data_IF_837971472918
#
_entry.id   IF_837971472918
#
_cell.length_a   1.000
_cell.length_b   1.000
_cell.length_c   1.000
_cell.angle_alpha   90.00
_cell.angle_beta   90.00
_cell.angle_gamma   90.00
#
_symmetry.space_group_name_H-M   'P 1'
#
loop_
_entity.id
_entity.type
_entity.pdbx_description
1 polymer ?
#
# COMPACT_ATOMS: atom_id res chain seq x y z
N UNK A 1 -6.48 7.92 32.46
CA UNK A 1 -6.11 9.00 31.88
C UNK A 1 -5.41 8.85 30.83
N UNK A 2 -6.05 8.85 29.70
CA UNK A 2 -4.95 8.99 28.29
C UNK A 2 -4.62 9.98 27.94
N UNK A 3 -3.55 10.45 27.80
CA UNK A 3 -2.61 11.10 26.94
C UNK A 3 -2.91 10.95 25.50
N UNK A 4 -3.57 11.97 25.46
CA UNK A 4 -3.69 12.19 23.76
C UNK A 4 -2.26 12.21 23.49
N UNK A 5 -1.80 11.55 22.22
CA UNK A 5 0.07 11.73 21.31
C UNK A 5 -0.83 12.96 20.63
N UNK A 6 0.19 14.02 21.33
CA UNK A 6 -0.37 15.00 19.87
C UNK A 6 0.84 14.70 18.68
N UNK A 7 0.11 15.20 17.46
CA UNK A 7 0.74 14.85 15.83
C UNK A 7 2.25 15.04 16.14
N UNK A 8 2.76 14.40 15.62
CA UNK A 8 4.58 14.50 15.33
C UNK A 8 5.02 15.67 14.27
N UNK A 9 4.37 17.08 14.77
CA UNK A 9 4.73 17.91 13.64
C UNK A 9 6.14 18.70 13.11
N UNK A 10 7.18 17.98 13.16
CA UNK A 10 8.28 18.60 13.22
C UNK A 10 9.65 18.42 12.22
N UNK A 11 9.22 17.37 11.35
CA UNK A 11 10.27 16.17 10.80
C UNK A 11 9.74 16.48 9.28
N UNK A 12 10.57 16.61 8.52
CA UNK A 12 9.77 16.50 6.79
C UNK A 12 9.05 15.11 6.62
N UNK A 13 8.12 15.20 6.05
CA UNK A 13 6.92 14.08 5.80
C UNK A 13 8.11 13.04 4.41
N UNK A 14 8.47 11.66 5.03
CA UNK A 14 8.74 10.97 3.84
C UNK A 14 8.65 10.85 2.85
N UNK A 15 6.88 10.81 2.54
CA UNK A 15 6.36 11.15 0.82
C UNK A 15 5.71 12.23 1.14
N UNK A 16 5.78 13.20 0.56
CA UNK A 16 4.92 14.11 -0.06
C UNK A 16 4.25 14.35 -1.45
N UNK A 17 3.33 14.31 -1.17
CA UNK A 17 2.40 14.88 -2.95
C UNK A 17 1.56 16.21 -2.46
N UNK A 18 2.14 17.33 -3.29
CA UNK A 18 1.22 18.61 -3.46
C UNK A 18 0.77 18.77 -4.52
N UNK A 19 -0.31 19.23 -4.40
CA UNK A 19 -1.14 19.90 -5.10
C UNK A 19 -0.98 18.85 -6.66
N UNK A 20 -0.98 17.80 -6.45
CA UNK A 20 -0.52 16.80 -7.25
C UNK A 20 -1.69 16.26 -7.89
N UNK A 21 -1.53 16.86 -9.66
CA UNK A 21 -2.73 16.33 -10.87
C UNK A 21 -2.22 15.40 -11.75
N UNK A 22 -2.68 14.20 -12.36
CA UNK A 22 -2.09 13.48 -12.76
C UNK A 22 -3.45 13.06 -13.36
N UNK A 23 -3.22 12.15 -14.89
CA UNK A 23 -4.06 11.73 -16.15
C UNK A 23 -3.34 10.41 -16.35
N UNK A 24 -4.49 9.98 -16.98
CA UNK A 24 -4.42 8.53 -17.93
C UNK A 24 -4.77 8.62 -19.15
N UNK A 25 -4.24 9.07 -20.48
CA UNK A 25 -4.39 9.53 -20.86
C UNK A 25 -5.12 11.04 -21.05
N UNK A 26 -6.18 11.02 -21.96
CA UNK A 26 -7.21 12.23 -21.54
C UNK A 26 -8.41 12.43 -20.44
N UNK A 27 -8.21 11.49 -19.93
CA UNK A 27 -8.93 11.27 -18.27
C UNK A 27 -7.82 11.77 -17.06
N UNK A 28 -8.12 13.02 -16.37
CA UNK A 28 -8.09 13.59 -15.17
C UNK A 28 -8.07 12.32 -13.81
N UNK A 29 -7.12 11.81 -13.63
CA UNK A 29 -7.28 10.90 -12.12
C UNK A 29 -7.28 11.14 -10.83
N UNK A 30 -6.31 12.19 -10.70
CA UNK A 30 -5.80 13.03 -9.42
C UNK A 30 -5.85 14.44 -9.95
N UNK A 31 -6.92 15.13 -8.94
CA UNK A 31 -7.12 16.36 -8.88
C UNK A 31 -6.84 17.38 -8.42
N UNK A 32 -5.56 17.40 -7.89
CA UNK A 32 -5.10 18.55 -6.98
C UNK A 32 -4.80 17.52 -5.57
N UNK A 33 -4.15 16.57 -5.37
CA UNK A 33 -4.47 16.00 -4.12
C UNK A 33 -2.95 16.33 -3.26
N UNK A 34 -3.44 16.55 -1.77
CA UNK A 34 -2.17 17.07 -1.17
C UNK A 34 -2.43 15.59 -0.29
N UNK A 35 -1.31 14.75 0.14
CA UNK A 35 -0.60 13.97 0.74
C UNK A 35 0.10 13.69 1.27
N UNK A 36 0.39 13.74 2.97
CA UNK A 36 1.81 13.82 3.75
C UNK A 36 2.08 12.23 4.15
N UNK A 37 3.24 11.63 4.44
CA UNK A 37 3.26 10.85 5.05
C UNK A 37 4.40 11.02 6.05
N UNK A 38 4.18 10.85 6.90
CA UNK A 38 5.68 11.15 8.35
C UNK A 38 6.17 10.08 8.70
N UNK A 39 7.50 10.17 9.19
CA UNK A 39 8.48 9.14 9.52
C UNK A 39 7.88 8.03 10.34
N UNK A 40 7.69 6.59 10.38
CA UNK A 40 7.17 6.29 11.32
C UNK A 40 5.77 5.35 11.81
N UNK A 41 5.25 6.62 10.73
CA UNK A 41 3.64 6.19 10.18
C UNK A 41 3.71 5.54 9.13
N UNK A 42 2.18 4.48 9.78
CA UNK A 42 1.09 3.95 8.59
C UNK A 42 -0.03 4.35 8.39
N UNK A 43 0.19 4.83 7.05
CA UNK A 43 -0.82 5.32 6.37
C UNK A 43 -1.69 4.91 5.48
N UNK A 44 -3.25 4.46 5.59
CA UNK A 44 -4.17 3.58 4.88
C UNK A 44 -4.33 4.78 3.97
N UNK A 45 -4.44 4.55 2.50
CA UNK A 45 -4.96 5.04 0.72
C UNK A 45 -6.35 4.44 0.77
N UNK A 46 -7.21 5.07 0.85
CA UNK A 46 -8.83 4.19 1.06
C UNK A 46 -9.35 4.87 -0.13
N UNK A 47 -10.62 4.27 -0.96
CA UNK A 47 -11.84 4.81 -1.80
C UNK A 47 -12.17 3.70 -2.64
N UNK A 48 -12.90 3.86 -3.07
CA UNK A 48 -13.82 3.30 -4.18
C UNK A 48 -12.72 2.98 -5.41
N UNK A 49 -13.09 1.79 -6.27
CA UNK A 49 -12.53 1.57 -7.47
C UNK A 49 -12.32 2.81 -8.23
N UNK A 50 -11.20 3.32 -8.97
CA UNK A 50 -10.91 4.18 -9.81
C UNK A 50 -11.39 5.73 -9.19
N UNK A 51 -11.18 5.72 -8.04
CA UNK A 51 -10.91 7.05 -7.19
C UNK A 51 -9.60 7.70 -7.23
N UNK A 52 -8.49 6.58 -7.90
CA UNK A 52 -7.08 7.53 -7.94
C UNK A 52 -6.24 6.91 -6.86
N UNK A 53 -6.34 5.96 -6.20
CA UNK A 53 -5.68 5.36 -5.27
C UNK A 53 -3.89 5.08 -5.65
N UNK A 54 -3.96 4.12 -6.65
CA UNK A 54 -2.76 3.43 -7.18
C UNK A 54 -2.19 4.03 -7.98
N UNK A 55 -3.16 5.31 -8.59
CA UNK A 55 -2.28 6.13 -9.58
C UNK A 55 -1.49 7.33 -8.27
N UNK A 56 -1.89 7.64 -7.08
CA UNK A 56 -1.31 8.41 -6.45
C UNK A 56 0.05 7.79 -5.87
N UNK A 57 0.08 6.29 -5.67
CA UNK A 57 0.83 5.47 -5.06
C UNK A 57 2.12 5.79 -6.33
N UNK A 58 1.46 5.18 -7.30
CA UNK A 58 2.85 5.38 -8.74
C UNK A 58 2.95 6.91 -8.89
N UNK A 59 2.04 7.56 -9.03
CA UNK A 59 2.77 8.65 -9.11
C UNK A 59 3.92 9.26 -7.62
N UNK A 60 3.67 9.16 -6.45
CA UNK A 60 4.75 8.82 -5.44
C UNK A 60 5.83 8.39 -5.96
N UNK A 61 5.95 7.24 -6.60
CA UNK A 61 7.11 6.92 -6.97
C UNK A 61 7.78 7.14 -8.70
N UNK A 62 7.35 7.96 -9.31
CA UNK A 62 7.61 8.12 -10.59
C UNK A 62 7.19 7.52 -11.50
N UNK A 63 6.03 6.50 -11.49
CA UNK A 63 5.52 5.33 -12.75
C UNK A 63 4.36 6.32 -13.68
N UNK A 64 3.82 7.43 -12.89
CA UNK A 64 2.85 8.13 -13.23
C UNK A 64 3.51 9.52 -13.30
N UNK A 65 3.57 10.48 -14.69
CA UNK A 65 4.08 11.64 -14.11
C UNK A 65 2.99 12.34 -13.87
N UNK A 66 3.11 13.42 -12.76
CA UNK A 66 2.21 14.64 -12.68
C UNK A 66 2.18 15.81 -13.47
N UNK A 67 1.22 16.30 -14.06
CA UNK A 67 0.84 17.05 -15.37
C UNK A 67 0.68 19.13 -14.24
N UNK A 68 0.65 18.53 -13.00
CA UNK A 68 0.29 19.65 -12.34
C UNK A 68 1.11 19.11 -10.73
N UNK A 69 1.89 20.01 -9.92
CA UNK A 69 1.88 19.87 -8.40
C UNK A 69 3.40 19.14 -8.37
N UNK A 70 3.96 18.48 -7.16
CA UNK A 70 5.39 18.41 -7.19
C UNK A 70 4.70 16.46 -6.18
N UNK A 71 6.09 15.86 -6.18
CA UNK A 71 6.31 14.81 -5.51
C UNK A 71 7.46 15.04 -5.07
N UNK A 72 7.78 14.95 -3.51
CA UNK A 72 8.70 14.55 -2.56
C UNK A 72 9.23 13.01 -1.74
N UNK A 73 10.23 12.42 -2.17
CA UNK A 73 10.65 11.60 -1.08
C UNK A 73 11.77 11.79 -0.22
N UNK A 74 11.62 11.75 1.20
CA UNK A 74 12.80 12.19 1.87
C UNK A 74 13.06 13.61 1.61
N UNK A 75 12.06 14.76 1.93
CA UNK A 75 12.20 16.02 1.36
C UNK A 75 13.01 16.29 0.09
N UNK A 76 13.58 15.49 -0.72
CA UNK A 76 14.15 15.60 -1.79
C UNK A 76 13.12 15.40 -3.54
N UNK A 77 12.65 16.59 -4.09
CA UNK A 77 11.68 16.43 -5.25
C UNK A 77 12.33 15.27 -5.82
N UNK A 78 11.00 14.58 -6.32
CA UNK A 78 10.87 13.45 -7.01
C UNK A 78 12.32 13.06 -8.61
N UNK A 79 12.05 14.23 -9.15
CA UNK A 79 13.37 14.23 -10.66
C UNK A 79 14.86 14.08 -9.75
N UNK A 80 15.17 14.51 -8.97
CA UNK A 80 16.55 14.76 -7.73
C UNK A 80 16.50 13.24 -7.31
N UNK A 81 15.67 12.47 -6.83
CA UNK A 81 15.79 11.19 -5.96
C UNK A 81 16.42 10.38 -6.38
N UNK A 82 17.60 9.72 -5.88
CA UNK A 82 18.31 9.08 -6.31
C UNK A 82 18.62 7.76 -4.83
N UNK A 83 17.99 7.83 -3.64
CA UNK A 83 18.45 6.70 -2.84
C UNK A 83 16.99 5.79 -3.05
N UNK A 84 16.65 5.30 -4.04
CA UNK A 84 15.69 3.89 -3.97
C UNK A 84 15.92 2.94 -3.45
N UNK A 85 17.30 2.80 -2.68
CA UNK A 85 17.32 1.42 -1.84
C UNK A 85 16.80 1.95 -0.36
N UNK A 86 16.12 2.62 -0.15
CA UNK A 86 15.41 3.70 1.08
C UNK A 86 13.86 3.32 0.73
N UNK A 87 13.18 3.08 -0.46
CA UNK A 87 11.87 2.62 -0.67
C UNK A 87 11.86 1.05 -1.49
N UNK A 88 10.69 0.50 -0.62
CA UNK A 88 10.61 -0.76 -1.00
C UNK A 88 8.86 -1.18 -1.81
N UNK A 89 8.58 -1.48 -3.04
CA UNK A 89 7.30 -0.89 -3.22
C UNK A 89 6.84 -2.38 -3.77
N UNK A 90 5.46 -2.97 -3.34
CA UNK A 90 4.78 -3.83 -3.68
C UNK A 90 3.71 -3.62 -4.81
N UNK A 91 4.11 -3.61 -5.88
CA UNK A 91 2.93 -3.31 -6.92
C UNK A 91 1.58 -4.32 -6.30
N UNK A 92 0.52 -3.85 -7.00
CA UNK A 92 -0.58 -4.75 -7.00
C UNK A 92 -0.32 -5.83 -8.01
N UNK A 93 -1.19 -7.17 -7.71
CA UNK A 93 -0.67 -8.33 -8.47
C UNK A 93 -1.23 -8.60 -10.09
N UNK A 94 -0.35 -8.20 -10.77
CA UNK A 94 -0.65 -8.81 -12.52
C UNK A 94 -0.64 -9.94 -12.73
N UNK A 95 -1.36 -10.67 -13.26
CA UNK A 95 -1.62 -11.98 -13.30
C UNK A 95 -1.16 -12.50 -14.67
N UNK A 96 -0.25 -11.09 -14.94
CA UNK A 96 0.44 -11.69 -16.71
C UNK A 96 2.49 -11.82 -15.58
N UNK A 97 2.49 -12.61 -15.03
CA UNK A 97 3.66 -13.51 -14.97
C UNK A 97 3.98 -14.19 -15.73
N UNK A 98 4.70 -13.31 -16.87
CA UNK A 98 4.82 -14.38 -17.87
C UNK A 98 6.04 -15.25 -17.96
N UNK A 99 6.44 -16.32 -17.83
CA UNK A 99 7.25 -16.84 -18.35
C UNK A 99 8.81 -17.02 -18.07
N UNK A 100 9.35 -15.95 -17.19
CA UNK A 100 10.40 -16.09 -16.76
C UNK A 100 10.41 -17.27 -15.76
N UNK A 101 11.34 -18.46 -15.88
CA UNK A 101 11.86 -19.49 -14.63
C UNK A 101 12.46 -18.77 -13.43
N UNK A 102 12.21 -18.34 -12.67
CA UNK A 102 12.85 -17.82 -11.66
C UNK A 102 12.78 -18.44 -10.38
N UNK A 103 13.47 -18.59 -9.41
CA UNK A 103 13.14 -19.69 -8.12
C UNK A 103 13.16 -18.36 -7.17
N UNK A 104 12.11 -18.68 -5.84
CA UNK A 104 11.60 -17.48 -5.05
C UNK A 104 12.84 -17.03 -4.39
N UNK A 105 14.14 -17.34 -4.23
CA UNK A 105 15.01 -16.83 -3.86
C UNK A 105 15.62 -15.62 -4.72
N UNK A 106 15.86 -16.25 -5.97
CA UNK A 106 16.05 -15.10 -7.14
C UNK A 106 15.17 -13.88 -7.09
N UNK A 107 13.85 -14.13 -7.16
CA UNK A 107 12.89 -12.92 -6.92
C UNK A 107 13.40 -12.11 -5.60
N UNK A 108 13.32 -13.26 -4.57
CA UNK A 108 13.97 -11.55 -3.28
C UNK A 108 15.15 -11.37 -3.67
N UNK A 109 16.28 -11.71 -3.84
CA UNK A 109 17.55 -11.07 -4.45
C UNK A 109 17.60 -9.75 -4.89
N UNK A 110 16.42 -9.67 -5.93
CA UNK A 110 16.25 -8.91 -6.84
C UNK A 110 15.97 -7.77 -6.13
N UNK A 111 15.31 -7.74 -5.19
CA UNK A 111 15.42 -6.46 -3.73
C UNK A 111 16.72 -6.10 -2.74
N UNK A 112 17.79 -6.30 -3.18
CA UNK A 112 18.86 -6.02 -3.16
C UNK A 112 19.44 -5.25 -4.18
N UNK A 113 18.92 -5.55 -5.27
CA UNK A 113 19.76 -4.77 -6.76
C UNK A 113 20.09 -2.98 -6.46
N UNK A 114 19.04 -2.50 -5.64
CA UNK A 114 19.13 -1.37 -5.77
C UNK A 114 20.55 -0.99 -4.96
N UNK A 115 20.93 -1.84 -3.73
CA UNK A 115 21.77 -1.64 -2.70
C UNK A 115 23.44 -2.04 -3.14
N UNK A 116 23.23 -3.00 -4.47
CA UNK A 116 24.32 -3.97 -4.62
C UNK A 116 24.81 -3.18 -6.12
N UNK A 117 26.31 -2.70 -5.86
CA UNK A 117 26.92 -1.98 -7.12
C UNK A 117 27.07 -3.60 -7.98
N UNK A 118 27.06 -3.19 -9.35
CA UNK A 118 27.62 -4.68 -10.40
C UNK A 118 28.64 -5.94 -9.85
N UNK A 119 27.64 -6.87 -9.50
CA UNK A 119 28.56 -8.08 -8.80
C UNK A 119 27.70 -8.91 -8.09
N UNK A 120 28.24 -10.21 -7.50
CA UNK A 120 27.75 -11.11 -6.63
C UNK A 120 27.20 -10.55 -5.23
N UNK A 121 26.22 -11.02 -5.16
CA UNK A 121 25.68 -11.07 -3.45
C UNK A 121 26.64 -11.32 -2.38
N UNK A 122 26.81 -10.14 -1.40
CA UNK A 122 27.51 -10.29 -0.55
C UNK A 122 27.20 -11.28 0.55
N UNK A 123 27.63 -11.33 1.52
CA UNK A 123 27.25 -11.85 2.55
C UNK A 123 26.31 -11.69 3.38
N UNK A 124 26.01 -10.26 3.66
CA UNK A 124 25.10 -9.95 3.65
C UNK A 124 23.68 -9.44 3.67
N UNK A 125 23.96 -9.30 2.11
CA UNK A 125 22.89 -9.44 0.91
C UNK A 125 22.20 -10.95 1.32
N UNK A 126 22.89 -11.68 1.26
CA UNK A 126 22.33 -13.00 1.37
C UNK A 126 21.52 -13.26 2.63
N UNK A 127 22.10 -12.88 3.60
CA UNK A 127 21.38 -13.07 5.03
C UNK A 127 20.19 -11.89 5.13
N UNK A 128 20.01 -10.03 4.46
CA UNK A 128 19.13 -9.99 4.56
C UNK A 128 17.93 -11.28 3.34
N UNK A 129 18.27 -11.26 2.60
CA UNK A 129 17.14 -12.42 1.51
C UNK A 129 16.62 -13.26 2.16
N UNK A 130 17.67 -14.10 3.20
CA UNK A 130 17.06 -15.27 4.45
C UNK A 130 15.96 -14.96 5.56
N UNK A 131 16.51 -13.53 5.89
CA UNK A 131 15.58 -12.83 6.82
C UNK A 131 14.06 -12.52 6.45
N UNK A 132 13.98 -12.38 4.83
CA UNK A 132 12.57 -11.63 4.26
C UNK A 132 12.65 -12.77 3.88
N UNK A 133 12.90 -14.17 3.76
CA UNK A 133 12.15 -15.34 3.15
C UNK A 133 11.48 -15.80 4.47
N UNK A 134 12.13 -15.43 5.48
CA UNK A 134 11.84 -16.27 6.90
C UNK A 134 10.41 -15.42 7.49
N UNK A 135 10.99 -14.03 7.61
CA UNK A 135 9.26 -12.94 7.43
C UNK A 135 7.78 -13.56 6.98
N UNK A 136 8.31 -13.77 5.50
CA UNK A 136 7.02 -14.13 4.90
C UNK A 136 6.88 -15.27 5.23
N UNK A 137 7.49 -16.16 5.88
CA UNK A 137 7.27 -18.18 6.00
C UNK A 137 7.40 -18.37 4.71
N UNK A 138 9.01 -18.75 4.13
CA UNK A 138 8.50 -19.28 2.71
C UNK A 138 10.49 -19.72 2.37
N UNK A 139 10.96 -19.78 3.82
CA UNK A 139 12.26 -19.94 3.96
C UNK A 139 12.77 -21.36 2.82
N UNK A 140 11.55 -22.21 3.12
CA UNK A 140 11.86 -24.00 2.92
C UNK A 140 11.88 -23.72 1.34
N UNK A 141 11.16 -22.46 0.89
CA UNK A 141 10.47 -22.93 -0.08
C UNK A 141 11.21 -22.32 -1.20
N UNK A 142 12.65 -21.90 -0.85
CA UNK A 142 13.94 -20.38 -1.23
C UNK A 142 13.91 -21.05 -3.04
N UNK A 143 13.86 -22.53 -3.21
CA UNK A 143 14.63 -23.10 -4.70
C UNK A 143 13.18 -23.35 -5.35
N UNK A 144 12.28 -23.06 -5.05
CA UNK A 144 10.78 -23.87 -6.01
C UNK A 144 10.74 -22.82 -6.79
N UNK A 145 10.57 -22.83 -8.37
CA UNK A 145 9.59 -22.42 -9.14
C UNK A 145 8.70 -21.20 -8.53
N UNK A 146 8.52 -19.53 -8.69
CA UNK A 146 7.54 -19.20 -8.23
C UNK A 146 6.48 -18.96 -9.49
N UNK A 147 6.79 -19.82 -10.43
CA UNK A 147 5.71 -20.18 -11.41
C UNK A 147 4.52 -21.48 -10.42
N UNK A 148 5.53 -21.98 -9.57
CA UNK A 148 4.53 -23.31 -8.70
C UNK A 148 3.84 -22.49 -7.30
N UNK A 149 3.67 -21.46 -7.30
CA UNK A 149 3.41 -20.95 -5.95
C UNK A 149 2.06 -20.64 -6.17
N UNK A 150 0.98 -20.89 -4.88
CA UNK A 150 -0.02 -20.26 -4.89
C UNK A 150 -0.18 -18.76 -5.25
N UNK A 151 -1.53 -17.99 -5.37
CA UNK A 151 -1.86 -16.98 -5.30
C UNK A 151 -1.56 -16.42 -3.51
N UNK A 152 -1.77 -16.27 -3.00
CA UNK A 152 -1.07 -15.87 -1.73
C UNK A 152 0.59 -16.10 -1.45
N UNK A 153 1.12 -17.28 -2.03
CA UNK A 153 2.39 -17.61 -2.10
C UNK A 153 3.16 -16.32 -2.64
N UNK A 154 2.58 -16.07 -3.73
CA UNK A 154 3.53 -15.23 -4.74
C UNK A 154 3.09 -13.97 -4.47
N UNK A 155 2.39 -13.75 -3.44
CA UNK A 155 2.11 -12.03 -3.17
C UNK A 155 3.21 -12.37 -1.87
N UNK A 156 3.07 -12.85 -1.07
CA UNK A 156 4.29 -13.26 0.20
C UNK A 156 5.93 -12.67 -0.85
N UNK A 157 6.11 -13.61 -1.80
CA UNK A 157 7.71 -13.37 -2.57
C UNK A 157 7.48 -11.79 -2.79
N UNK A 158 6.43 -11.21 -3.12
CA UNK A 158 6.73 -9.61 -3.51
C UNK A 158 6.99 -9.09 -2.42
N UNK A 159 6.37 -9.58 -1.25
CA UNK A 159 7.16 -8.73 -0.30
C UNK A 159 8.29 -8.97 0.16
N UNK A 160 8.57 -10.29 0.60
CA UNK A 160 9.72 -10.59 0.63
C UNK A 160 10.55 -9.63 0.02
N UNK A 161 10.16 -9.62 -1.24
CA UNK A 161 11.59 -8.97 -2.00
C UNK A 161 11.53 -7.36 -1.49
N UNK A 162 10.45 -6.57 -1.39
CA UNK A 162 10.38 -5.51 -0.96
C UNK A 162 10.95 -5.27 0.29
N UNK A 163 11.19 -6.30 1.37
CA UNK A 163 11.68 -6.56 2.48
C UNK A 163 13.51 -6.45 2.66
N UNK A 164 13.83 -7.81 1.35
CA UNK A 164 14.86 -7.81 1.33
C UNK A 164 15.84 -6.64 0.97
N UNK A 165 14.86 -5.85 0.41
CA UNK A 165 15.57 -3.82 0.28
C UNK A 165 15.92 -3.28 1.63
N UNK A 166 15.59 -3.55 2.77
CA UNK A 166 16.01 -3.14 3.77
C UNK A 166 14.95 -1.82 4.03
N UNK A 167 13.87 -1.35 3.48
CA UNK A 167 13.47 0.00 3.02
C UNK A 167 13.33 0.70 4.09
N UNK A 168 13.40 1.87 4.23
CA UNK A 168 12.66 3.12 5.27
C UNK A 168 11.30 3.32 5.30
N UNK A 169 11.02 3.17 3.81
CA UNK A 169 9.23 3.44 3.01
C UNK A 169 9.03 2.53 2.48
N UNK A 170 8.21 1.37 3.01
CA UNK A 170 7.56 0.47 2.14
C UNK A 170 5.94 0.87 1.88
N UNK A 171 5.68 0.92 0.49
CA UNK A 171 4.53 0.99 -0.24
C UNK A 171 3.89 -0.01 -0.73
N UNK A 172 2.98 -0.36 -0.62
CA UNK A 172 2.34 -1.34 -0.60
C UNK A 172 0.64 -1.25 -2.21
N UNK A 173 0.63 -1.72 -2.74
CA UNK A 173 -0.97 -1.46 -3.47
C UNK A 173 -1.42 -2.45 -3.81
N UNK A 174 -2.33 -2.78 -2.93
CA UNK A 174 -3.21 -3.42 -2.65
C UNK A 174 -2.80 -5.07 -2.27
N UNK A 175 -2.16 -5.21 -1.21
CA UNK A 175 -1.14 -6.11 -0.68
C UNK A 175 -2.10 -7.96 -0.20
N UNK A 176 -3.41 -7.33 -0.17
CA UNK A 176 -4.22 -8.73 0.51
C UNK A 176 -5.15 -8.73 -0.74
N UNK A 177 -5.20 -8.36 -1.61
CA UNK A 177 -6.38 -8.65 -3.02
C UNK A 177 -6.14 -9.98 -3.52
N UNK A 178 -7.14 -10.53 -3.41
CA UNK A 178 -6.76 -12.19 -4.16
C UNK A 178 -6.24 -13.05 -3.15
N UNK A 179 -5.60 -12.79 -1.82
CA UNK A 179 -5.29 -13.25 -0.96
C UNK A 179 -5.99 -14.71 0.09
N UNK A 180 -5.72 -15.84 0.13
CA UNK A 180 -5.99 -16.54 1.18
C UNK A 180 -5.58 -16.02 2.74
N UNK A 181 -7.11 -16.26 3.61
CA UNK A 181 -6.97 -15.82 4.83
C UNK A 181 -5.52 -15.85 5.76
N UNK A 182 -5.26 -17.15 5.38
CA UNK A 182 -3.91 -17.64 6.46
C UNK A 182 -2.86 -16.48 5.78
N UNK A 183 -2.83 -16.62 4.57
CA UNK A 183 -1.71 -15.82 3.73
C UNK A 183 -1.96 -14.20 4.53
N UNK A 184 -3.40 -14.09 4.62
CA UNK A 184 -3.60 -12.27 4.98
C UNK A 184 -2.81 -12.15 6.56
N UNK A 185 -2.82 -13.40 7.30
CA UNK A 185 -2.47 -13.43 8.99
C UNK A 185 -0.78 -13.45 9.16
N UNK A 186 -0.22 -14.03 7.81
CA UNK A 186 0.98 -13.90 7.85
C UNK A 186 1.80 -12.34 7.57
N UNK A 187 1.08 -11.99 6.49
CA UNK A 187 1.25 -10.65 5.84
C UNK A 187 1.20 -9.37 7.22
N UNK A 188 0.06 -9.75 7.70
CA UNK A 188 -0.37 -9.01 8.82
C UNK A 188 0.95 -8.57 10.07
N UNK A 189 1.53 -10.04 9.80
CA UNK A 189 2.32 -10.20 11.59
C UNK A 189 3.70 -9.60 10.50
N UNK A 190 3.71 -9.85 9.47
CA UNK A 190 4.94 -9.59 8.81
C UNK A 190 5.21 -8.13 9.05
N UNK A 191 4.11 -7.35 8.56
CA UNK A 191 3.77 -5.40 8.97
C UNK A 191 3.99 -4.74 10.24
N UNK A 192 3.55 -5.96 10.54
CA UNK A 192 3.63 -5.25 12.49
C UNK A 192 5.08 -5.58 12.94
N UNK A 193 5.70 -6.68 12.39
CA UNK A 193 7.16 -6.81 13.09
C UNK A 193 8.57 -5.92 12.41
N UNK A 194 7.99 -5.01 11.08
CA UNK A 194 8.72 -3.95 10.54
C UNK A 194 7.60 -2.84 11.21
N UNK A 195 6.76 -2.32 11.31
CA UNK A 195 6.18 -1.65 12.30
C UNK A 195 6.75 -1.10 13.43
N UNK A 196 6.70 -2.22 14.26
CA UNK A 196 7.31 -1.90 15.44
C UNK A 196 9.27 -2.35 15.34
N UNK A 197 9.37 -2.52 14.20
CA UNK A 197 10.98 -2.08 13.85
C UNK A 197 11.24 -0.54 13.71
N UNK A 198 9.85 0.47 13.10
CA UNK A 198 10.03 1.84 12.73
C UNK A 198 10.07 2.13 11.48
N UNK A 199 9.33 1.12 10.67
CA UNK A 199 9.71 0.87 9.19
C UNK A 199 8.26 2.27 9.10
N UNK A 200 8.01 3.39 8.19
CA UNK A 200 7.20 4.29 7.50
C UNK A 200 6.68 3.31 6.76
N UNK A 201 5.18 3.23 6.46
CA UNK A 201 3.84 2.11 5.68
C UNK A 201 2.91 3.45 5.00
N UNK A 202 3.03 2.73 3.95
CA UNK A 202 2.11 4.10 2.54
C UNK A 202 0.90 2.59 2.02
N UNK A 203 -0.17 1.97 3.10
CA UNK A 203 -0.82 1.09 1.90
C UNK A 203 -1.75 1.71 1.08
N UNK A 204 -2.41 0.70 -0.06
CA UNK A 204 -3.38 1.52 -1.11
C UNK A 204 -4.34 -0.16 -0.12
N UNK A 205 -5.64 0.13 0.41
CA UNK A 205 -6.31 -0.50 1.00
C UNK A 205 -8.17 -0.22 0.25
N UNK A 206 -8.55 -1.79 -0.04
CA UNK A 206 -10.32 -1.77 -0.23
C UNK A 206 -10.85 -1.44 1.55
N UNK A 207 -10.12 -2.11 1.97
CA UNK A 207 -10.78 -2.60 3.18
C UNK A 207 -9.48 -2.70 4.33
N UNK A 208 -9.74 -2.15 5.94
CA UNK A 208 -8.85 -2.56 6.50
C UNK A 208 -8.51 -3.93 6.87
N UNK A 209 -9.30 -4.70 7.18
CA UNK A 209 -9.20 -5.68 7.30
C UNK A 209 -8.29 -6.07 8.61
N UNK A 210 -7.42 -7.30 8.88
CA UNK A 210 -6.46 -7.75 9.70
C UNK A 210 -5.19 -6.20 9.61
N UNK A 211 -5.58 -5.66 9.04
CA UNK A 211 -4.11 -4.23 9.22
C UNK A 211 -4.69 -3.54 10.02
N UNK A 212 -6.59 -3.17 10.07
CA UNK A 212 -6.61 -2.33 10.49
C UNK A 212 -6.18 -1.82 12.01
N UNK A 213 -5.90 -2.87 13.04
CA UNK A 213 -4.74 -2.27 14.10
C UNK A 213 -3.38 -1.49 14.06
N UNK A 214 -2.71 -1.79 12.64
CA UNK A 214 -1.69 -1.04 12.43
C UNK A 214 -2.03 0.21 11.84
N UNK A 215 -2.59 0.66 11.32
CA UNK A 215 -3.01 1.88 10.57
C UNK A 215 -3.34 2.98 11.32
N UNK A 216 -2.57 4.11 11.89
CA UNK A 216 -2.65 5.56 12.55
C UNK A 216 -3.27 6.22 11.83
N UNK A 217 -3.23 7.10 10.04
CA UNK A 217 -4.26 7.23 9.86
C UNK A 217 -4.79 6.83 8.71
N UNK A 218 -6.20 6.94 7.71
CA UNK A 218 -6.70 6.67 7.08
C UNK A 218 -6.67 8.41 5.75
N UNK A 219 -6.44 7.90 4.72
CA UNK A 219 -6.69 9.23 3.79
C UNK A 219 -7.62 8.41 2.93
N UNK A 220 -9.13 8.69 2.28
CA UNK A 220 -9.92 8.64 1.78
C UNK A 220 -9.88 9.14 0.92
N UNK A 221 -9.82 8.34 -0.76
CA UNK A 221 -10.24 8.98 -2.18
C UNK A 221 -11.14 9.01 -2.85
N UNK A 222 -11.90 9.93 -3.28
CA UNK A 222 -13.19 10.17 -3.83
C UNK A 222 -13.02 10.84 -5.49
N UNK A 223 -13.29 10.31 -6.57
CA UNK A 223 -13.03 11.14 -7.74
C UNK A 223 -11.71 11.59 -7.73
N UNK A 224 -10.45 11.81 -7.34
CA UNK A 224 -9.25 12.13 -7.36
C UNK A 224 -9.13 13.43 -6.50
N UNK A 225 -9.77 13.09 -6.01
CA UNK A 225 -9.47 14.27 -4.39
C UNK A 225 -9.65 13.43 -3.04
N UNK A 226 -9.18 14.41 -2.08
CA UNK A 226 -8.86 14.18 -1.23
C UNK A 226 -10.50 14.06 -0.17
N UNK A 227 -11.45 13.22 0.28
CA UNK A 227 -12.30 13.44 0.71
C UNK A 227 -12.15 13.54 2.53
N UNK A 228 -11.14 13.01 3.09
CA UNK A 228 -10.95 12.25 4.05
C UNK A 228 -9.58 12.17 4.60
N UNK A 229 -9.35 12.58 5.48
CA UNK A 229 -7.77 13.00 6.29
C UNK A 229 -7.60 12.88 7.97
N UNK A 230 -7.36 11.46 8.53
CA UNK A 230 -7.39 11.58 9.52
C UNK A 230 -7.64 10.20 10.55
N UNK A 231 -7.98 10.17 11.35
CA UNK A 231 -8.04 8.29 12.38
C UNK A 231 -8.95 7.50 10.83
N UNK A 232 -8.54 5.93 11.06
CA UNK A 232 -9.47 5.30 10.59
C UNK A 232 -10.60 5.43 10.35
N UNK A 233 -11.46 5.52 9.16
CA UNK A 233 -12.54 5.56 9.70
C UNK A 233 -13.47 4.12 10.45
N UNK A 234 -14.13 4.29 10.99
CA UNK A 234 -14.95 3.37 12.22
C UNK A 234 -16.41 2.60 11.37
N UNK A 235 -16.04 1.18 11.30
CA UNK A 235 -17.39 0.14 10.29
C UNK A 235 -18.57 1.31 11.23
N UNK A 236 -19.34 1.93 10.43
CA UNK A 236 -20.78 2.07 10.47
C UNK A 236 -22.11 1.29 9.83
N UNK A 237 -22.89 0.96 10.42
CA UNK A 237 -24.33 0.55 10.08
C UNK A 237 -24.53 -1.12 10.03
N UNK A 238 -25.34 -1.92 9.39
CA UNK A 238 -25.10 -3.09 9.84
C UNK A 238 -24.39 -3.82 9.14
N UNK A 239 -23.47 -3.50 8.34
CA UNK A 239 -21.76 -4.59 8.09
C UNK A 239 -20.68 -4.45 8.84
N UNK A 240 -20.98 -3.74 10.51
CA UNK A 240 -20.63 -3.84 11.68
C UNK A 240 -20.85 -5.37 12.45
N UNK A 241 -21.31 -6.20 12.14
CA UNK A 241 -21.65 -7.74 12.45
C UNK A 241 -20.53 -8.34 12.22
N UNK A 242 -20.21 -8.91 13.11
CA UNK A 242 -19.24 -10.57 13.08
C UNK A 242 -19.08 -11.22 11.70
N UNK A 243 -18.19 -11.30 10.91
CA UNK A 243 -18.44 -11.64 9.61
C UNK A 243 -18.31 -11.11 8.07
N UNK A 244 -18.60 -9.61 8.95
CA UNK A 244 -18.89 -8.89 7.65
C UNK A 244 -17.70 -7.51 7.50
N UNK A 245 -16.58 -7.78 6.72
CA UNK A 245 -15.33 -6.90 7.16
C UNK A 245 -15.16 -5.55 5.99
N UNK A 246 -16.52 -5.33 5.46
CA UNK A 246 -16.56 -4.24 4.57
C UNK A 246 -17.40 -3.34 4.79
N UNK A 247 -16.27 -2.05 4.58
CA UNK A 247 -16.15 -0.56 4.70
C UNK A 247 -16.39 0.41 3.22
N UNK A 248 -17.66 0.36 2.76
CA UNK A 248 -18.08 0.84 2.21
C UNK A 248 -18.75 2.16 1.99
N UNK A 249 -17.82 2.89 1.62
CA UNK A 249 -18.76 4.70 1.89
C UNK A 249 -20.11 4.67 0.92
N UNK A 250 -21.39 4.49 1.51
CA UNK A 250 -22.50 4.58 0.85
C UNK A 250 -22.87 5.69 0.92
N UNK A 251 -23.07 6.43 0.05
CA UNK A 251 -23.98 7.74 0.03
C UNK A 251 -25.45 7.61 0.91
N UNK A 252 -25.98 8.44 1.52
CA UNK A 252 -27.44 8.58 2.34
C UNK A 252 -28.10 8.32 1.44
N UNK A 253 -28.89 7.04 2.13
CA UNK A 253 -30.20 7.19 1.14
C UNK A 253 -31.10 8.54 0.93
N UNK A 254 -31.31 9.03 -0.05
CA UNK A 254 -32.46 9.94 -0.56
C UNK A 254 -33.48 9.73 0.20
N UNK A 255 -34.28 10.52 0.73
CA UNK A 255 -35.88 10.01 0.81
C UNK A 255 -36.21 10.10 -0.28
N UNK A 256 -36.98 8.66 -0.01
CA UNK A 256 -38.14 8.59 -0.98
C UNK A 256 -39.67 8.80 -0.43
N UNK A 257 -39.73 9.60 -0.96
CA UNK A 257 -41.45 9.85 -0.22
C UNK A 257 -42.45 8.95 -1.44
N UNK A 258 -43.40 8.97 -0.06
CA UNK A 258 -44.49 7.62 -1.12
C UNK A 258 -45.19 7.97 -1.86
N UNK A 259 -45.44 7.98 -2.87
CA UNK A 259 -46.50 8.40 -4.11
C UNK A 259 -47.61 7.42 -3.87
N UNK A 260 -48.60 8.44 -3.44
CA UNK A 260 -50.29 8.38 -3.21
C UNK A 260 -50.47 7.98 -4.30
N UNK A 261 -50.85 6.75 -4.29
CA UNK A 261 -51.82 6.22 -5.28
C UNK A 261 -53.26 6.23 -5.01
N UNK A 262 -53.46 7.75 -5.88
CA UNK A 262 -55.06 7.75 -5.57
C UNK A 262 -55.65 6.94 -6.58
N UNK A 263 -56.69 6.12 -6.65
CA UNK A 263 -58.09 5.65 -6.76
C UNK A 263 -58.80 6.88 -7.45
N UNK A 264 -58.86 6.11 -8.22
CA UNK A 264 -60.35 7.32 -8.95
C UNK A 264 -61.13 6.13 -9.69
N UNK A 265 -62.72 5.80 -9.30
CA UNK A 265 -63.78 5.18 -10.03
C UNK A 265 -63.31 5.22 -12.00
#
# INVERSE_FOLDING_TARGET
MNAGASPRTDADPVVSLTDAVAALGARPVLRGIDLAVHRGEVVALLGANGSGKSTAVRAAIGQVPLTRGEVRLFGTPLRRFRAWSRVGYVPQRTTAAGGVPATVREVVSSGRLSRTRLGPLRKADREAVDRALEAVGLADRAKDSVNALSGGQHQRVLIASALAGEPELLIMDEPMAGVDLASQEVLAETLRAQVDAGATVLLVLHELGPLEPLIDRAVVLRDGCVAHDGPPPKAVGQHALPGHDHVHPHAAPENADPIRTGLLD
#
